data_IF_164429487238
#
_entry.id   IF_164429487238
#
_cell.length_a   1.000
_cell.length_b   1.000
_cell.length_c   1.000
_cell.angle_alpha   90.00
_cell.angle_beta   90.00
_cell.angle_gamma   90.00
#
_symmetry.space_group_name_H-M   'P 1'
#
loop_
_entity.id
_entity.type
_entity.pdbx_description
1 polymer ?
#
# COMPACT_ATOMS: atom_id res chain seq x y z
N UNK A 1 -16.02 22.84 -26.13
CA UNK A 1 -16.99 22.67 -27.56
C UNK A 1 -16.56 23.76 -28.76
N UNK A 2 -16.12 24.97 -28.18
CA UNK A 2 -16.48 26.34 -29.33
C UNK A 2 -15.38 25.74 -30.03
N UNK A 3 -14.37 25.16 -30.14
CA UNK A 3 -13.45 24.89 -31.24
C UNK A 3 -13.97 23.60 -32.19
N UNK A 4 -14.88 22.89 -31.93
CA UNK A 4 -15.73 21.63 -32.67
C UNK A 4 -16.87 22.33 -33.54
N UNK A 5 -17.36 23.22 -32.63
CA UNK A 5 -18.48 24.24 -33.34
C UNK A 5 -17.85 24.90 -34.67
N UNK A 6 -16.67 26.08 -34.31
CA UNK A 6 -16.34 26.67 -35.51
C UNK A 6 -15.50 25.95 -36.53
N UNK A 7 -15.44 24.52 -36.09
CA UNK A 7 -14.84 23.71 -37.31
C UNK A 7 -13.25 24.03 -37.38
N UNK A 8 -13.07 24.94 -36.21
CA UNK A 8 -11.30 25.37 -36.26
C UNK A 8 -10.69 24.10 -35.97
N UNK A 9 -9.60 23.51 -36.57
CA UNK A 9 -8.55 22.72 -36.15
C UNK A 9 -6.94 23.61 -35.72
N UNK A 10 -7.12 23.57 -34.22
CA UNK A 10 -5.36 24.20 -33.96
C UNK A 10 -5.31 23.10 -33.20
N UNK A 11 -3.25 23.61 -33.11
CA UNK A 11 -1.75 22.78 -32.66
C UNK A 11 -2.62 22.67 -31.16
N UNK A 12 -2.85 21.33 -30.47
CA UNK A 12 -2.80 21.32 -29.28
C UNK A 12 -1.28 21.32 -28.73
N UNK A 13 -1.13 22.37 -27.41
CA UNK A 13 -0.01 22.04 -27.04
C UNK A 13 0.26 21.89 -25.19
N UNK A 14 0.79 20.71 -25.11
CA UNK A 14 0.82 20.50 -23.63
C UNK A 14 0.93 21.84 -22.54
N UNK A 15 0.61 22.27 -21.75
CA UNK A 15 0.66 22.75 -20.52
C UNK A 15 0.53 22.15 -19.02
N UNK A 16 1.74 22.30 -18.60
CA UNK A 16 1.74 21.35 -17.19
C UNK A 16 0.86 21.85 -16.40
N UNK A 17 1.00 23.35 -16.08
CA UNK A 17 0.44 24.17 -15.05
C UNK A 17 -0.94 23.94 -15.03
N UNK A 18 -1.51 23.70 -16.17
CA UNK A 18 -3.11 23.84 -16.43
C UNK A 18 -3.02 22.16 -15.85
N UNK A 19 -2.80 21.65 -15.90
CA UNK A 19 -2.70 20.19 -15.35
C UNK A 19 -2.84 20.11 -13.58
N UNK A 20 -4.04 18.90 -13.63
CA UNK A 20 -3.69 18.43 -11.91
C UNK A 20 -2.78 17.27 -11.16
N UNK A 21 -1.67 17.25 -11.02
CA UNK A 21 -0.90 15.93 -10.47
C UNK A 21 -1.26 15.45 -9.75
N UNK A 22 -1.33 14.13 -9.12
CA UNK A 22 -1.35 13.84 -7.95
C UNK A 22 -0.04 12.90 -7.20
N UNK A 23 0.04 12.61 -5.73
CA UNK A 23 1.10 11.71 -5.59
C UNK A 23 0.94 10.21 -6.19
N UNK A 24 2.32 9.87 -6.52
CA UNK A 24 1.84 8.11 -6.95
C UNK A 24 3.22 7.62 -6.29
N UNK A 25 3.07 6.30 -5.39
CA UNK A 25 4.25 5.69 -4.73
C UNK A 25 4.28 3.85 -5.36
N UNK A 26 4.58 3.60 -5.87
CA UNK A 26 4.78 1.88 -5.81
C UNK A 26 5.47 1.15 -4.40
N UNK A 27 4.79 0.29 -4.20
CA UNK A 27 4.96 -0.57 -3.33
C UNK A 27 5.68 -1.97 -3.45
N UNK A 28 6.33 -2.54 -3.13
CA UNK A 28 6.66 -4.47 -3.24
C UNK A 28 6.17 -4.69 -1.87
N UNK A 29 5.34 -5.78 -1.67
CA UNK A 29 5.10 -6.54 -0.30
C UNK A 29 5.72 -7.70 -1.15
N UNK A 30 5.76 -8.35 0.22
CA UNK A 30 6.06 -9.70 0.87
C UNK A 30 5.20 -10.26 1.84
N UNK A 31 5.46 -11.45 1.45
CA UNK A 31 4.93 -12.27 2.94
C UNK A 31 5.45 -12.29 4.07
N UNK A 32 4.68 -12.70 5.23
CA UNK A 32 5.18 -12.63 6.54
C UNK A 32 5.93 -13.81 6.26
N UNK A 33 7.55 -13.87 7.32
CA UNK A 33 7.63 -15.37 7.02
C UNK A 33 7.05 -16.63 7.68
N UNK A 34 6.35 -16.06 8.79
CA UNK A 34 5.46 -17.54 9.62
C UNK A 34 4.11 -17.64 8.86
N UNK A 35 3.81 -17.39 7.49
CA UNK A 35 3.12 -17.34 7.07
C UNK A 35 3.40 -18.22 5.64
N UNK A 36 5.05 -18.45 5.01
CA UNK A 36 5.57 -19.12 4.18
C UNK A 36 5.59 -20.41 4.55
N UNK A 37 4.94 -21.68 3.53
CA UNK A 37 5.65 -23.22 3.57
C UNK A 37 7.04 -23.41 3.44
N UNK A 38 7.64 -24.28 4.82
CA UNK A 38 8.73 -24.81 4.87
C UNK A 38 8.98 -25.49 3.27
N UNK A 39 10.13 -24.62 2.97
CA UNK A 39 10.66 -24.91 1.63
C UNK A 39 10.76 -23.90 0.38
N UNK A 40 9.26 -23.44 0.16
CA UNK A 40 8.82 -22.10 -0.68
C UNK A 40 9.55 -21.06 -0.28
N UNK A 41 9.78 -20.32 -1.48
CA UNK A 41 10.04 -19.13 -1.60
C UNK A 41 8.87 -17.97 -1.51
N UNK A 42 9.01 -17.15 -0.50
CA UNK A 42 7.70 -15.78 -0.08
C UNK A 42 7.45 -15.22 -1.29
N UNK A 43 6.48 -14.48 -1.52
CA UNK A 43 5.88 -14.17 -2.93
C UNK A 43 5.91 -13.03 -2.56
N UNK A 44 5.82 -11.76 -3.49
CA UNK A 44 5.74 -10.40 -3.81
C UNK A 44 4.94 -10.06 -4.51
N UNK A 45 4.07 -9.17 -4.17
CA UNK A 45 2.99 -8.41 -5.75
C UNK A 45 3.09 -6.98 -5.44
N UNK A 46 3.07 -6.27 -6.07
CA UNK A 46 2.73 -4.93 -6.63
C UNK A 46 1.79 -4.32 -5.95
N UNK A 47 1.59 -3.23 -5.39
CA UNK A 47 0.93 -2.37 -4.38
C UNK A 47 1.08 -0.95 -5.27
N UNK A 48 -0.31 -0.17 -5.75
CA UNK A 48 -0.06 1.12 -5.93
C UNK A 48 -0.88 1.72 -4.74
N UNK A 49 -0.42 2.93 -4.41
CA UNK A 49 -0.65 4.26 -3.51
C UNK A 49 -0.70 5.20 -4.18
N UNK A 50 -1.84 5.77 -3.73
CA UNK A 50 -2.19 6.84 -4.57
C UNK A 50 -2.34 8.05 -3.63
N UNK A 51 -2.56 9.37 -4.20
CA UNK A 51 -2.31 10.67 -3.05
C UNK A 51 -2.07 10.96 -1.84
N UNK A 52 -2.98 11.06 -0.96
CA UNK A 52 -2.64 11.21 0.67
C UNK A 52 -2.28 9.91 1.06
N UNK A 53 -2.18 8.93 1.08
CA UNK A 53 -1.70 7.43 0.98
C UNK A 53 0.22 7.54 0.96
N UNK A 54 -0.09 8.21 0.46
CA UNK A 54 1.85 8.28 -0.52
C UNK A 54 2.80 8.53 1.08
N UNK A 55 3.68 7.83 1.35
CA UNK A 55 5.01 8.08 2.75
C UNK A 55 4.13 7.47 3.42
N UNK A 56 3.37 6.95 3.60
CA UNK A 56 2.49 6.65 5.11
C UNK A 56 2.98 5.31 5.35
N UNK A 57 4.48 4.77 5.08
CA UNK A 57 4.80 3.40 4.82
C UNK A 57 6.36 3.43 4.68
N UNK A 58 7.31 2.78 5.47
CA UNK A 58 8.59 2.49 5.18
C UNK A 58 8.77 1.00 4.73
N UNK A 59 10.39 0.72 4.40
CA UNK A 59 10.86 -0.28 4.13
C UNK A 59 10.98 -0.90 5.52
N UNK A 60 10.38 -2.51 5.35
CA UNK A 60 10.44 -3.29 6.92
C UNK A 60 8.90 -2.91 7.98
N UNK A 61 8.32 -2.29 7.32
CA UNK A 61 7.50 -2.17 8.30
C UNK A 61 6.35 -3.54 8.37
N UNK A 62 5.74 -3.44 9.07
CA UNK A 62 4.60 -4.63 9.39
C UNK A 62 3.30 -4.01 8.76
N UNK A 63 2.33 -4.39 8.22
CA UNK A 63 1.43 -3.56 7.70
C UNK A 63 0.06 -4.54 7.14
N UNK A 64 -1.02 -4.03 7.33
CA UNK A 64 -2.47 -4.32 6.52
C UNK A 64 -2.70 -3.40 5.85
N UNK A 65 -3.36 -3.74 4.51
CA UNK A 65 -3.82 -2.95 3.47
C UNK A 65 -4.84 -3.66 2.79
N UNK A 66 -6.08 -2.55 2.75
CA UNK A 66 -7.22 -2.84 1.77
C UNK A 66 -7.00 -1.74 0.50
N UNK A 67 -7.78 -2.55 -0.23
CA UNK A 67 -7.68 -2.39 -1.41
C UNK A 67 -8.39 -3.30 -2.81
N UNK A 68 -8.37 -2.65 -3.83
CA UNK A 68 -8.67 -3.92 -4.99
C UNK A 68 -7.38 -4.25 -5.42
N UNK A 69 -8.07 -5.36 -6.63
CA UNK A 69 -7.03 -6.39 -7.00
C UNK A 69 -7.21 -5.81 -8.43
N UNK A 70 -6.70 -5.21 -9.08
CA UNK A 70 -6.57 -5.04 -10.96
C UNK A 70 -5.36 -5.61 -11.62
N UNK A 71 -5.68 -5.79 -12.75
CA UNK A 71 -5.05 -6.31 -13.52
C UNK A 71 -4.36 -5.30 -14.71
N UNK A 72 -3.06 -5.07 -15.06
CA UNK A 72 -2.33 -3.94 -15.54
C UNK A 72 -2.80 -4.76 -17.47
N UNK A 73 -3.21 -4.16 -17.84
CA UNK A 73 -3.60 -4.30 -19.25
C UNK A 73 -2.33 -3.89 -20.30
N UNK A 74 -1.75 -4.87 -20.37
CA UNK A 74 -0.56 -4.70 -21.87
C UNK A 74 -0.88 -4.21 -23.11
N UNK A 75 -0.58 -3.57 -23.84
CA UNK A 75 -0.88 -2.55 -24.68
C UNK A 75 0.30 -2.71 -25.89
N UNK A 76 0.32 -2.60 -26.94
CA UNK A 76 0.91 -2.56 -28.40
C UNK A 76 1.81 -3.97 -28.55
N UNK A 77 3.08 -3.88 -28.84
CA UNK A 77 4.02 -5.64 -29.43
C UNK A 77 3.78 -6.12 -27.61
N UNK A 78 3.79 -5.44 -26.81
CA UNK A 78 3.89 -6.21 -25.48
C UNK A 78 2.40 -7.08 -25.19
N UNK A 79 1.30 -6.78 -26.15
CA UNK A 79 0.14 -7.55 -26.04
C UNK A 79 0.74 -8.63 -26.71
N UNK A 80 1.01 -8.85 -28.02
CA UNK A 80 1.31 -9.86 -28.51
C UNK A 80 2.47 -11.10 -28.04
N UNK A 81 3.22 -10.97 -27.09
CA UNK A 81 4.11 -11.41 -26.30
C UNK A 81 2.96 -12.59 -24.98
N UNK A 82 2.68 -11.36 -24.33
CA UNK A 82 2.15 -11.75 -23.37
C UNK A 82 0.96 -12.63 -23.22
N UNK A 83 0.14 -13.02 -24.24
CA UNK A 83 -0.73 -13.68 -24.48
C UNK A 83 -1.95 -13.59 -23.55
N UNK A 84 -1.81 -14.41 -22.49
CA UNK A 84 -3.08 -14.68 -21.52
C UNK A 84 -2.52 -14.30 -19.94
N UNK A 85 -1.06 -14.12 -19.91
CA UNK A 85 -0.80 -13.40 -19.00
C UNK A 85 -0.74 -12.10 -18.47
N UNK A 86 -0.95 -11.65 -17.42
CA UNK A 86 -1.59 -10.54 -16.70
C UNK A 86 -1.06 -10.00 -15.55
N UNK A 87 -0.16 -9.25 -15.57
CA UNK A 87 0.64 -8.98 -14.22
C UNK A 87 -0.60 -7.70 -13.70
N UNK A 88 -0.49 -8.04 -12.31
CA UNK A 88 -1.66 -7.37 -11.20
C UNK A 88 -1.24 -6.60 -10.14
N UNK A 89 -1.45 -5.56 -9.78
CA UNK A 89 -1.48 -4.58 -9.05
C UNK A 89 -2.69 -4.99 -7.75
N UNK A 90 -1.90 -4.18 -6.43
CA UNK A 90 -3.31 -3.55 -5.28
C UNK A 90 -3.25 -2.32 -5.43
N UNK A 91 -4.42 -1.59 -5.74
CA UNK A 91 -4.91 -0.46 -5.63
C UNK A 91 -5.23 -0.45 -4.32
N UNK A 92 -4.46 0.71 -3.34
CA UNK A 92 -4.53 0.90 -1.90
C UNK A 92 -5.42 1.57 -1.16
N UNK A 93 -6.27 1.32 -0.98
CA UNK A 93 -7.21 2.32 -0.11
C UNK A 93 -7.13 2.46 1.61
N UNK A 94 -7.10 1.64 2.11
CA UNK A 94 -6.57 1.89 3.40
C UNK A 94 -5.41 1.52 3.84
N UNK A 95 -4.49 2.25 4.34
CA UNK A 95 -3.12 1.08 5.11
C UNK A 95 -3.27 1.16 6.44
N UNK A 96 -3.14 0.10 7.45
CA UNK A 96 -3.13 -0.33 8.87
C UNK A 96 -1.38 -0.70 9.18
N UNK A 97 -1.17 -0.01 9.53
CA UNK A 97 0.78 0.05 10.38
C UNK A 97 0.21 -1.07 11.72
N UNK A 98 0.68 -2.40 11.49
CA UNK A 98 0.84 -3.31 12.94
C UNK A 98 1.83 -2.80 13.70
N UNK A 99 2.92 -2.40 13.38
CA UNK A 99 3.90 -1.98 14.28
C UNK A 99 3.72 -0.16 14.67
N UNK A 100 2.67 0.25 15.55
CA UNK A 100 2.81 1.74 15.23
C UNK A 100 4.08 2.55 15.97
N UNK A 101 4.45 3.45 15.61
CA UNK A 101 5.28 4.29 15.93
C UNK A 101 5.14 4.61 17.94
N UNK A 102 6.27 4.63 18.62
CA UNK A 102 5.91 4.80 20.18
C UNK A 102 5.11 6.43 20.33
N UNK A 103 5.36 7.08 19.23
CA UNK A 103 4.56 8.27 19.29
C UNK A 103 2.72 7.83 18.92
N UNK A 104 2.10 6.73 18.52
CA UNK A 104 0.62 6.92 18.24
C UNK A 104 0.27 5.60 18.78
N UNK A 105 1.32 4.81 19.99
CA UNK A 105 0.40 4.16 20.71
C UNK A 105 -0.81 4.38 21.77
N UNK A 106 -1.37 4.36 21.26
CA UNK A 106 -2.64 4.36 22.54
C UNK A 106 -2.88 3.47 23.36
N UNK A 107 -2.36 3.87 25.05
CA UNK A 107 -2.11 3.18 25.85
C UNK A 107 -3.71 3.09 26.42
N UNK A 108 -4.71 1.99 25.94
CA UNK A 108 -6.24 1.70 26.45
C UNK A 108 -5.88 1.94 27.91
N UNK A 109 -6.72 1.91 28.99
CA UNK A 109 -7.40 1.85 30.36
C UNK A 109 -7.13 0.64 30.69
N UNK A 110 -7.78 -0.27 29.61
CA UNK A 110 -7.64 -2.16 30.19
C UNK A 110 -6.04 -2.49 30.44
N UNK A 111 -5.28 -2.22 29.35
CA UNK A 111 -3.71 -1.87 29.58
C UNK A 111 -3.38 -1.66 30.13
N UNK A 112 -3.65 -0.43 30.29
CA UNK A 112 -2.68 0.38 32.21
C UNK A 112 -3.31 -0.58 33.34
N UNK A 113 -4.24 -0.86 33.62
CA UNK A 113 -4.93 -1.59 34.38
C UNK A 113 -4.38 -3.44 34.05
N UNK A 114 -4.24 -4.03 33.39
CA UNK A 114 -3.19 -5.53 33.19
C UNK A 114 -2.04 -5.12 33.44
N UNK A 115 -0.78 -3.99 32.70
CA UNK A 115 0.32 -3.33 33.57
C UNK A 115 0.27 -3.54 34.73
N UNK A 116 -0.57 -2.84 35.69
CA UNK A 116 -0.33 -2.32 36.73
C UNK A 116 -0.31 -4.25 37.79
N UNK A 117 -1.57 -4.75 37.73
CA UNK A 117 -1.97 -6.23 38.07
C UNK A 117 -0.19 -7.27 37.69
N UNK A 118 0.04 -6.63 36.48
CA UNK A 118 1.49 -7.29 36.13
C UNK A 118 2.57 -7.32 37.39
N UNK A 119 2.65 -5.74 37.56
CA UNK A 119 3.46 -4.96 38.12
C UNK A 119 3.42 -5.54 39.60
N UNK A 120 2.68 -5.76 40.20
CA UNK A 120 2.05 -6.16 41.46
C UNK A 120 2.41 -7.91 41.76
N UNK A 121 2.85 -8.10 41.02
CA UNK A 121 2.77 -9.97 41.07
C UNK A 121 4.35 -10.19 41.41
N UNK A 122 4.34 -10.59 42.46
CA UNK A 122 6.17 -10.71 42.78
C UNK A 122 7.20 -12.10 42.20
N UNK A 123 5.68 -13.17 41.19
CA UNK A 123 6.41 -13.87 40.42
C UNK A 123 6.47 -13.35 39.15
N UNK A 124 6.46 -12.26 38.83
CA UNK A 124 6.62 -11.95 37.00
C UNK A 124 7.76 -12.57 36.26
N UNK A 125 8.70 -12.64 36.63
CA UNK A 125 10.20 -12.85 36.38
C UNK A 125 9.94 -14.65 36.08
N UNK A 126 9.20 -15.64 36.87
CA UNK A 126 8.72 -16.72 36.44
C UNK A 126 7.46 -17.31 35.71
N UNK A 127 7.26 -15.64 35.25
CA UNK A 127 5.92 -16.18 34.01
C UNK A 127 6.45 -15.47 33.00
N UNK A 128 7.21 -15.12 33.05
CA UNK A 128 8.36 -14.38 31.52
C UNK A 128 8.75 -15.32 31.09
#
# INVERSE_FOLDING_TARGET
>A
NECKRNNISGSLHMQTRACRFSPFQEVKIQEMADQVPVGHIPRSMTVHVNGGLTRTMNPGDIVHLGGTFLPIPYTGFQAVRAGLLTDTYLETHHIHQLKKQYSEMEVTAEMRAAIERLHDDPTVYQKL
#
